data_IF_388728943328
#
_entry.id   IF_388728943328
#
_cell.length_a   1.000
_cell.length_b   1.000
_cell.length_c   1.000
_cell.angle_alpha   90.00
_cell.angle_beta   90.00
_cell.angle_gamma   90.00
#
_symmetry.space_group_name_H-M   'P 1'
#
loop_
_entity.id
_entity.type
_entity.pdbx_description
1 polymer ?
#
# COMPACT_ATOMS: atom_id res chain seq x y z
N UNK A 1 2.22 4.03 -13.21
CA UNK A 1 3.68 3.98 -13.51
C UNK A 1 4.15 2.16 -12.67
N UNK A 2 4.43 1.52 -13.19
CA UNK A 2 5.43 0.13 -12.60
C UNK A 2 6.66 0.06 -12.61
N UNK A 3 7.39 -0.81 -12.00
CA UNK A 3 8.80 -0.94 -11.25
C UNK A 3 9.52 0.31 -11.20
N UNK A 4 10.50 -0.09 -10.60
CA UNK A 4 10.92 1.11 -9.79
C UNK A 4 11.45 2.50 -9.98
N UNK A 5 11.68 3.48 -9.54
CA UNK A 5 11.76 4.79 -10.18
C UNK A 5 12.09 6.02 -8.87
N UNK A 6 12.35 6.85 -9.22
CA UNK A 6 13.06 8.22 -7.97
C UNK A 6 11.92 8.14 -7.09
N UNK A 7 12.21 7.84 -5.65
CA UNK A 7 11.14 8.08 -4.69
C UNK A 7 10.30 6.85 -4.25
N UNK A 8 10.70 5.63 -5.52
CA UNK A 8 10.04 4.70 -5.13
C UNK A 8 11.04 3.76 -4.30
N UNK A 9 10.46 3.48 -2.80
CA UNK A 9 10.91 2.22 -2.07
C UNK A 9 10.76 1.09 -1.69
N UNK A 10 11.43 0.30 -2.52
CA UNK A 10 11.62 -1.18 -2.34
C UNK A 10 11.07 -1.45 -0.92
N UNK A 11 10.10 -2.03 -0.59
CA UNK A 11 9.87 -3.01 0.36
C UNK A 11 9.94 -4.32 0.43
N UNK A 12 10.97 -4.80 1.03
CA UNK A 12 10.93 -6.41 1.54
C UNK A 12 9.46 -7.25 2.05
N UNK A 13 8.39 -7.03 1.25
CA UNK A 13 7.33 -7.65 1.74
C UNK A 13 6.71 -8.71 1.26
N UNK A 14 5.58 -9.94 1.94
CA UNK A 14 5.66 -11.20 1.74
C UNK A 14 3.53 -10.25 1.07
N UNK A 15 3.31 -10.58 0.20
CA UNK A 15 1.78 -10.54 0.15
C UNK A 15 0.89 -11.53 -0.18
N UNK A 16 -0.33 -11.28 0.44
CA UNK A 16 -1.24 -12.17 0.47
C UNK A 16 -2.92 -11.75 0.08
N UNK A 17 -3.74 -12.58 -0.59
CA UNK A 17 -4.92 -12.24 -1.02
C UNK A 17 -5.52 -13.35 0.15
N UNK A 18 -6.61 -13.18 1.18
CA UNK A 18 -7.63 -13.94 1.68
C UNK A 18 -9.01 -13.76 0.98
N UNK A 19 -9.55 -14.58 1.02
CA UNK A 19 -11.27 -14.36 0.43
C UNK A 19 -11.66 -15.85 1.58
N UNK A 20 -12.70 -16.09 2.11
CA UNK A 20 -13.55 -16.96 2.65
C UNK A 20 -13.32 -18.16 1.93
N UNK A 21 -12.95 -18.91 3.24
CA UNK A 21 -12.37 -20.42 2.52
C UNK A 21 -10.81 -20.72 2.09
N UNK A 22 -9.91 -19.65 2.07
CA UNK A 22 -8.69 -19.98 1.45
C UNK A 22 -7.69 -18.89 1.39
N UNK A 23 -6.54 -18.42 1.17
CA UNK A 23 -5.70 -17.91 0.93
C UNK A 23 -4.54 -18.08 0.18
N UNK A 24 -4.13 -17.25 -0.93
CA UNK A 24 -2.98 -17.19 -2.18
C UNK A 24 -2.30 -16.27 -2.01
N UNK A 25 0.10 -16.37 -1.55
CA UNK A 25 0.45 -15.66 -1.75
C UNK A 25 0.25 -15.38 -3.36
N UNK A 26 0.65 -13.30 -3.00
CA UNK A 26 0.93 -12.73 -4.54
C UNK A 26 2.37 -12.45 -4.88
N UNK A 27 3.35 -13.45 -5.81
CA UNK A 27 4.23 -12.95 -6.04
C UNK A 27 3.71 -11.30 -7.00
N UNK A 28 4.56 -9.92 -5.37
CA UNK A 28 4.12 -8.69 -5.94
C UNK A 28 5.83 -8.04 -5.40
N UNK A 29 5.77 -7.10 -6.37
CA UNK A 29 7.01 -5.79 -5.98
C UNK A 29 5.72 -4.61 -4.83
N UNK A 30 6.54 -4.92 -4.04
CA UNK A 30 5.80 -3.88 -2.98
C UNK A 30 6.47 -2.08 -2.92
N UNK A 31 6.38 -1.23 -2.66
CA UNK A 31 6.94 -0.40 -2.95
C UNK A 31 6.65 1.16 -2.06
N UNK A 32 7.11 1.78 -1.18
CA UNK A 32 6.38 3.09 -0.66
C UNK A 32 6.44 4.26 -2.04
N UNK A 33 5.70 4.81 -2.47
CA UNK A 33 6.15 5.94 -3.38
C UNK A 33 5.94 6.97 -2.43
N UNK A 34 6.78 7.65 -2.39
CA UNK A 34 6.82 9.16 -1.12
C UNK A 34 6.39 10.09 -2.44
N UNK A 35 5.24 11.18 -1.76
CA UNK A 35 5.11 12.59 -2.45
C UNK A 35 6.15 13.12 -3.20
N UNK A 36 5.93 13.93 -4.10
CA UNK A 36 6.89 15.00 -4.86
C UNK A 36 7.68 13.86 -5.94
N UNK A 37 7.59 12.56 -5.78
CA UNK A 37 8.65 12.10 -6.62
C UNK A 37 7.93 11.43 -7.58
N UNK A 38 8.46 10.95 -8.96
CA UNK A 38 7.45 10.25 -9.98
C UNK A 38 6.31 10.74 -10.32
N UNK A 39 6.05 12.14 -10.35
CA UNK A 39 4.64 12.74 -9.82
C UNK A 39 3.51 12.40 -9.25
N UNK A 40 3.99 11.68 -8.10
CA UNK A 40 3.02 11.20 -6.59
C UNK A 40 2.46 12.59 -6.18
N UNK A 41 1.36 12.92 -6.40
CA UNK A 41 0.80 14.21 -5.82
C UNK A 41 0.66 13.53 -4.07
N UNK A 42 0.57 12.44 -3.92
CA UNK A 42 0.22 11.57 -2.35
C UNK A 42 1.35 10.62 -1.89
N UNK A 43 1.91 10.36 -0.88
CA UNK A 43 2.44 8.99 -0.71
C UNK A 43 1.34 8.04 -0.24
N UNK A 44 1.91 7.09 -1.12
CA UNK A 44 1.12 5.97 -0.92
C UNK A 44 1.82 4.74 -1.19
N UNK A 45 1.15 3.30 -1.27
CA UNK A 45 1.95 2.04 -1.11
C UNK A 45 1.40 1.48 -2.35
N UNK A 46 2.50 1.30 -3.24
CA UNK A 46 2.28 0.28 -4.57
C UNK A 46 2.28 -1.04 -4.19
N UNK A 47 1.53 -2.22 -4.87
CA UNK A 47 2.05 -3.06 -4.86
C UNK A 47 1.59 -4.07 -6.23
N UNK A 48 3.02 -4.31 -6.92
CA UNK A 48 2.28 -4.26 -8.63
C UNK A 48 2.98 -5.89 -8.43
N UNK A 49 2.04 -6.29 -9.41
CA UNK A 49 1.37 -7.85 -9.47
C UNK A 49 0.62 -7.74 -10.96
N UNK A 50 0.67 -8.29 -12.34
CA UNK A 50 -0.07 -8.31 -13.20
C UNK A 50 -1.34 -8.52 -13.37
N UNK A 51 -2.30 -8.13 -13.40
CA UNK A 51 -3.94 -8.36 -13.18
C UNK A 51 -4.22 -8.36 -11.58
N UNK A 52 -3.75 -7.55 -11.01
CA UNK A 52 -4.25 -7.49 -9.63
C UNK A 52 -5.37 -6.54 -9.54
N UNK A 53 -4.90 -5.54 -10.45
CA UNK A 53 -6.28 -4.30 -10.54
C UNK A 53 -7.23 -4.81 -11.19
N UNK A 54 -7.52 -5.95 -11.91
CA UNK A 54 -8.79 -6.29 -12.53
C UNK A 54 -9.23 -7.90 -11.43
N UNK A 55 -8.16 -8.19 -10.64
CA UNK A 55 -8.72 -9.33 -9.83
C UNK A 55 -9.84 -8.07 -8.17
N UNK A 56 -8.77 -7.24 -7.63
CA UNK A 56 -9.33 -6.50 -7.05
C UNK A 56 -9.89 -5.21 -6.79
N UNK A 57 -9.88 -4.90 -7.55
CA UNK A 57 -10.99 -3.26 -7.70
C UNK A 57 -11.35 -2.90 -9.64
N UNK A 58 -11.44 -3.97 -10.52
CA UNK A 58 -12.44 -3.73 -12.07
C UNK A 58 -11.55 -3.34 -12.95
N UNK A 59 -10.13 -3.39 -12.31
CA UNK A 59 -9.17 -2.56 -13.45
C UNK A 59 -8.18 -1.13 -13.30
N UNK A 60 -7.83 -0.42 -13.55
CA UNK A 60 -7.19 0.62 -13.99
C UNK A 60 -8.09 2.12 -14.14
N UNK A 61 -7.60 2.77 -12.97
CA UNK A 61 -8.62 4.02 -12.25
C UNK A 61 -9.56 3.83 -11.65
N UNK A 62 -10.33 2.32 -11.50
CA UNK A 62 -11.52 2.21 -10.60
C UNK A 62 -10.54 2.26 -9.13
N UNK A 63 -11.47 2.00 -8.03
CA UNK A 63 -11.01 1.53 -6.41
C UNK A 63 -11.98 1.26 -5.81
N UNK A 64 -11.79 1.18 -4.36
CA UNK A 64 -12.48 0.72 -3.12
C UNK A 64 -12.15 1.22 -1.95
N UNK A 65 -13.08 1.91 -1.42
CA UNK A 65 -13.11 2.16 0.22
C UNK A 65 -12.93 1.15 0.98
N UNK A 66 -11.46 0.98 2.01
CA UNK A 66 -11.61 0.17 3.21
C UNK A 66 -11.47 0.59 4.03
N UNK A 67 -10.73 -0.06 4.94
CA UNK A 67 -9.71 0.01 6.28
C UNK A 67 -8.73 -0.86 6.01
N UNK A 68 -7.68 -0.23 6.69
CA UNK A 68 -6.25 -0.52 6.96
C UNK A 68 -6.12 -0.83 8.77
N UNK A 69 -5.67 -2.04 9.01
CA UNK A 69 -5.60 -2.36 10.01
C UNK A 69 -4.00 -3.28 10.60
N UNK A 70 -3.57 -2.80 11.81
CA UNK A 70 -2.13 -3.55 12.10
C UNK A 70 -2.43 -5.44 11.96
N UNK A 71 -1.39 -5.80 11.21
CA UNK A 71 -1.44 -7.49 11.24
C UNK A 71 0.06 -7.96 11.65
N UNK A 72 0.68 -7.95 12.67
CA UNK A 72 1.68 -8.68 12.74
C UNK A 72 2.96 -7.22 12.67
N UNK A 73 3.68 -8.22 12.08
CA UNK A 73 4.42 -7.10 11.19
C UNK A 73 4.48 -6.17 10.06
N UNK A 74 2.71 -6.49 9.79
CA UNK A 74 2.46 -5.54 8.55
C UNK A 74 0.84 -5.21 8.73
N UNK A 75 0.64 -5.22 7.56
CA UNK A 75 -0.96 -4.21 7.02
C UNK A 75 -2.03 -5.38 6.85
N UNK A 76 -3.17 -4.79 6.86
CA UNK A 76 -4.68 -5.81 6.45
C UNK A 76 -5.20 -4.67 5.37
N UNK A 77 -5.62 -4.72 4.40
CA UNK A 77 -6.63 -3.54 4.06
C UNK A 77 -7.86 -4.88 3.49
N UNK A 78 -9.21 -4.09 4.18
CA UNK A 78 -10.38 -4.42 4.18
C UNK A 78 -11.42 -3.60 3.50
N UNK A 79 -11.77 -4.15 2.23
CA UNK A 79 -12.64 -3.42 1.57
C UNK A 79 -14.19 -3.16 2.21
N UNK A 80 -14.68 -2.34 2.21
CA UNK A 80 -15.74 -1.90 2.53
C UNK A 80 -17.36 -3.03 2.01
N UNK A 81 -16.83 -3.22 1.03
CA UNK A 81 -18.17 -3.87 -0.35
C UNK A 81 -17.83 -5.05 -1.22
N UNK A 82 -16.48 -5.69 -0.13
CA UNK A 82 -15.87 -6.84 -1.08
C UNK A 82 -15.40 -8.18 0.01
N UNK A 83 -15.71 -9.12 -0.37
CA UNK A 83 -15.46 -10.93 0.53
C UNK A 83 -13.64 -11.29 0.06
N UNK A 84 -12.88 -9.97 0.30
CA UNK A 84 -11.70 -10.36 0.54
C UNK A 84 -10.74 -9.38 1.15
N UNK A 85 -9.47 -9.73 1.77
CA UNK A 85 -8.59 -8.93 2.12
C UNK A 85 -6.86 -9.14 1.64
N UNK A 86 -6.79 -8.00 1.50
CA UNK A 86 -5.49 -7.80 0.95
C UNK A 86 -4.54 -7.38 2.03
N UNK A 87 -3.63 -8.63 2.58
CA UNK A 87 -2.64 -8.79 3.38
C UNK A 87 -1.01 -8.09 2.63
N UNK A 88 -0.40 -7.47 3.51
CA UNK A 88 0.92 -6.81 2.95
C UNK A 88 1.89 -6.81 4.24
N UNK A 89 2.51 -8.45 4.17
CA UNK A 89 3.88 -8.36 5.14
C UNK A 89 4.67 -7.45 5.52
N UNK A 90 5.04 -5.86 6.00
CA UNK A 90 6.13 -5.35 5.56
C UNK A 90 5.98 -4.58 7.52
N UNK A 91 7.34 -4.40 8.02
CA UNK A 91 7.79 -4.17 9.64
C UNK A 91 7.64 -2.41 9.01
N UNK A 92 8.08 -1.46 8.18
CA UNK A 92 8.03 -0.52 7.82
C UNK A 92 6.40 -0.63 8.17
N UNK A 93 5.83 -0.75 7.48
CA UNK A 93 4.29 -0.59 7.20
C UNK A 93 3.72 -0.98 8.52
N UNK A 94 3.42 -2.05 9.35
CA UNK A 94 3.31 -2.47 10.47
C UNK A 94 3.13 -1.23 11.41
N UNK A 95 5.09 -0.91 11.38
CA UNK A 95 5.54 -0.02 12.62
C UNK A 95 4.57 1.01 12.38
N UNK A 96 4.26 1.91 11.01
CA UNK A 96 3.61 3.05 10.74
C UNK A 96 2.38 3.07 11.33
N UNK A 97 1.95 1.98 11.00
CA UNK A 97 0.26 1.77 11.60
C UNK A 97 0.46 1.51 12.65
N UNK A 98 1.12 0.80 13.26
CA UNK A 98 0.92 0.95 14.83
C UNK A 98 0.99 1.90 15.70
N UNK A 99 2.58 3.13 15.15
CA UNK A 99 2.20 4.27 15.71
C UNK A 99 1.07 5.23 15.57
N UNK A 100 -0.04 5.13 15.16
CA UNK A 100 -1.38 6.03 14.91
C UNK A 100 -2.24 5.02 15.31
N UNK A 101 -2.30 3.96 16.75
CA UNK A 101 -2.93 3.09 16.92
C UNK A 101 -3.92 1.73 16.12
N UNK A 102 -3.23 1.82 15.25
CA UNK A 102 -3.44 0.04 14.76
C UNK A 102 -4.00 -0.03 13.62
N UNK A 103 -4.80 1.23 13.59
CA UNK A 103 -5.70 1.03 12.27
C UNK A 103 -6.25 2.24 11.86
N UNK A 104 -6.66 2.58 10.27
CA UNK A 104 -6.71 3.91 9.87
C UNK A 104 -7.82 3.69 8.30
N UNK A 105 -8.56 4.65 7.83
CA UNK A 105 -9.27 4.52 6.78
C UNK A 105 -8.47 4.55 5.81
N UNK A 106 -8.70 3.56 4.78
CA UNK A 106 -7.96 3.35 3.21
C UNK A 106 -8.72 3.78 1.61
N UNK A 107 -8.02 3.81 0.88
CA UNK A 107 -8.61 3.96 -0.23
C UNK A 107 -7.63 2.82 -0.77
N UNK A 108 -8.01 1.52 -1.99
CA UNK A 108 -6.92 0.85 -3.04
C UNK A 108 -7.74 1.11 -4.20
N UNK A 109 -6.72 1.56 -4.88
CA UNK A 109 -6.69 2.31 -6.29
C UNK A 109 -6.20 1.11 -7.30
N UNK A 110 -6.39 0.97 -8.49
CA UNK A 110 -5.86 0.46 -9.64
C UNK A 110 -5.29 1.02 -10.27
N UNK A 111 -3.99 0.74 -10.88
CA UNK A 111 -3.06 1.04 -11.81
C UNK A 111 -3.05 -0.19 -12.64
N UNK A 112 -2.43 0.54 -13.61
CA UNK A 112 -1.95 -0.92 -14.93
C UNK A 112 -0.38 -1.16 -14.00
N UNK A 113 -0.78 -2.48 -13.92
CA UNK A 113 0.11 -3.53 -13.15
C UNK A 113 0.15 -3.99 -11.82
N UNK A 114 -1.02 -3.62 -11.54
CA UNK A 114 -1.11 -3.43 -10.46
C UNK A 114 -2.52 -2.44 -9.13
N UNK A 115 -1.70 -2.45 -8.06
CA UNK A 115 -2.86 -1.77 -6.68
C UNK A 115 -1.39 -0.63 -6.04
N UNK A 116 -2.63 0.71 -6.03
CA UNK A 116 -1.91 1.44 -4.86
C UNK A 116 -3.04 1.95 -3.34
N UNK A 117 -2.12 1.58 -2.42
CA UNK A 117 -3.00 1.53 -0.74
C UNK A 117 -2.93 3.03 -0.79
N UNK A 118 -3.89 4.12 -0.58
CA UNK A 118 -4.29 5.27 0.50
C UNK A 118 -4.46 5.07 1.44
N UNK A 119 -4.36 6.44 2.04
CA UNK A 119 -4.69 6.47 3.22
C UNK A 119 -5.03 7.73 3.99
N UNK A 120 -5.63 7.74 4.84
CA UNK A 120 -5.84 9.22 5.67
C UNK A 120 -4.23 9.41 6.21
N UNK A 121 -4.28 10.89 6.40
CA UNK A 121 -2.91 12.06 6.19
C UNK A 121 -1.83 11.36 7.51
N UNK A 122 -2.81 11.28 8.58
CA UNK A 122 -2.10 10.51 9.87
C UNK A 122 -0.88 9.02 9.87
N UNK A 123 -1.38 8.18 8.87
CA UNK A 123 -1.09 7.52 8.36
C UNK A 123 0.46 7.47 7.41
N UNK A 124 0.00 8.42 6.79
CA UNK A 124 0.95 8.52 5.40
C UNK A 124 1.99 9.69 6.00
N UNK A 125 1.95 10.88 7.02
CA UNK A 125 3.43 11.54 7.69
C UNK A 125 3.90 10.42 8.15
N UNK A 126 3.81 9.59 9.04
CA UNK A 126 4.11 8.87 9.80
C UNK A 126 5.28 7.83 8.10
N UNK A 127 4.79 7.38 7.56
CA UNK A 127 5.41 6.64 6.26
C UNK A 127 6.21 7.59 5.73
N UNK A 128 5.95 8.71 5.38
CA UNK A 128 7.09 9.96 5.15
C UNK A 128 8.09 9.99 6.06
N UNK A 129 7.96 10.08 7.28
CA UNK A 129 8.86 9.91 8.24
C UNK A 129 9.76 8.98 8.45
N UNK A 130 9.36 7.85 8.25
CA UNK A 130 10.45 6.75 8.04
C UNK A 130 11.33 6.44 6.99
N UNK A 131 10.67 6.98 5.92
CA UNK A 131 11.23 7.46 4.18
C UNK A 131 12.44 7.77 4.61
N UNK A 132 12.14 9.19 5.23
CA UNK A 132 13.21 9.98 5.31
C UNK A 132 14.16 9.44 6.34
N UNK A 133 13.99 9.29 7.77
CA UNK A 133 14.96 8.58 8.29
C UNK A 133 15.58 7.49 8.06
N UNK A 134 15.14 6.34 7.91
CA UNK A 134 15.39 5.37 7.38
C UNK A 134 16.09 5.38 5.85
N UNK A 135 15.84 5.76 4.90
CA UNK A 135 15.54 5.85 3.37
C UNK A 135 16.56 7.03 2.81
N UNK A 136 16.51 8.58 3.76
CA UNK A 136 16.88 9.28 2.82
C UNK A 136 15.98 9.84 2.15
N UNK A 137 14.81 9.46 1.94
CA UNK A 137 13.74 10.01 0.69
C UNK A 137 13.20 10.79 1.41
N UNK A 138 12.89 11.95 1.13
CA UNK A 138 12.34 13.31 1.62
C UNK A 138 10.96 13.57 1.00
N UNK A 139 9.36 13.83 0.91
CA UNK A 139 8.68 14.62 0.34
C UNK A 139 8.94 15.50 0.20
N UNK A 140 8.68 15.84 -1.71
CA UNK A 140 8.91 17.16 -2.34
C UNK A 140 8.25 18.18 -2.66
N UNK A 141 8.01 18.98 -2.91
CA UNK A 141 6.65 19.89 -3.15
C UNK A 141 6.15 19.58 -4.35
N UNK A 142 4.92 19.52 -4.66
CA UNK A 142 4.50 19.22 -5.55
C UNK A 142 3.17 20.26 -6.39
#
# INVERSE_FOLDING_TARGET
MTGPGPGKIRLDARVRLEYDGGSEDVDADVYLHVKGWSRALVTHIDVEADGLEYKLVDGPGRGVYGRLYLRGRGIVFIPLHRAWRLVVLNDVLGSALARIGGRTAGYLGGKVGGVFIGARREYLRVLEEIAAERFGVRPRRV
#
